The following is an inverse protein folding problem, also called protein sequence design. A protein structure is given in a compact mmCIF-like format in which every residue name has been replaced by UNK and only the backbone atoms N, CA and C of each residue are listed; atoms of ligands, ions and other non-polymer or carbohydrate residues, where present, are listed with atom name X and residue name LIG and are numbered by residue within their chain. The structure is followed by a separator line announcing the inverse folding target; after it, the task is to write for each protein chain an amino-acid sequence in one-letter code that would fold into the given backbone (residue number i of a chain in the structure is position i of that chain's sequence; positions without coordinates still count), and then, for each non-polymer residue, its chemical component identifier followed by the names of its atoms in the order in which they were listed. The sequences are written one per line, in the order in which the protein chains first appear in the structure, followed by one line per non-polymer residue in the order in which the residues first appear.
data_IF_541021986086
#
_entry.id   IF_541021986086
#
_cell.length_a   1.000
_cell.length_b   1.000
_cell.length_c   1.000
_cell.angle_alpha   90.00
_cell.angle_beta   90.00
_cell.angle_gamma   90.00
#
_symmetry.space_group_name_H-M   'P 1'
#
loop_
_entity.id
_entity.type
_entity.pdbx_description
1 polymer ?
#
# COMPACT_ATOMS: atom_id res chain seq x y z
N UNK A 1 22.22 18.20 -10.28
CA UNK A 1 20.85 19.58 -9.49
C UNK A 1 21.36 20.07 -8.43
N UNK A 2 21.18 21.81 -8.86
CA UNK A 2 21.31 22.31 -7.31
C UNK A 2 20.64 22.57 -6.61
N UNK A 3 20.85 22.80 -4.82
CA UNK A 3 20.48 22.75 -3.86
C UNK A 3 18.75 23.75 -4.53
N UNK A 4 19.11 24.80 -5.18
CA UNK A 4 17.52 25.81 -5.55
C UNK A 4 16.50 24.68 -6.46
N UNK A 5 17.41 23.65 -7.44
CA UNK A 5 16.81 23.04 -8.20
C UNK A 5 15.42 22.28 -7.24
N UNK A 6 16.34 21.69 -6.30
CA UNK A 6 15.52 20.51 -5.42
C UNK A 6 14.43 21.12 -4.58
N UNK A 7 14.25 22.69 -4.02
CA UNK A 7 13.49 23.53 -3.35
C UNK A 7 12.71 23.84 -4.70
N UNK A 8 12.68 24.19 -5.58
CA UNK A 8 11.94 24.64 -6.66
C UNK A 8 11.11 23.25 -6.94
N UNK A 9 11.43 22.34 -7.27
CA UNK A 9 10.81 21.16 -7.47
C UNK A 9 9.61 20.75 -6.55
N UNK A 10 10.15 21.09 -5.22
CA UNK A 10 9.40 20.88 -3.76
C UNK A 10 7.97 21.90 -3.97
N UNK A 11 8.51 23.17 -4.53
CA UNK A 11 7.11 24.06 -4.74
C UNK A 11 6.27 23.74 -5.53
N UNK A 12 6.57 23.22 -6.78
CA UNK A 12 6.15 22.77 -8.10
C UNK A 12 4.93 21.83 -7.46
N UNK A 13 5.56 20.44 -6.86
CA UNK A 13 4.77 19.72 -6.26
C UNK A 13 3.31 20.14 -5.40
N UNK A 14 3.77 21.15 -4.25
CA UNK A 14 3.36 21.69 -3.25
C UNK A 14 1.99 22.20 -4.38
N UNK A 15 2.63 22.92 -5.07
CA UNK A 15 1.70 24.00 -5.67
C UNK A 15 0.35 23.28 -6.52
N UNK A 16 0.33 21.82 -7.30
CA UNK A 16 -0.60 21.20 -7.65
C UNK A 16 -0.88 20.66 -6.94
N UNK A 17 -0.50 20.51 -5.40
CA UNK A 17 -1.28 20.09 -4.26
C UNK A 17 -2.16 20.94 -4.22
N UNK A 18 -1.81 21.77 -3.76
CA UNK A 18 -2.85 22.89 -3.75
C UNK A 18 -4.32 23.45 -4.45
N UNK A 19 -3.74 23.41 -5.81
CA UNK A 19 -4.75 23.98 -6.90
C UNK A 19 -5.57 21.96 -7.27
N UNK A 20 -5.44 21.17 -6.65
CA UNK A 20 -6.10 19.65 -6.50
C UNK A 20 -6.89 19.78 -5.38
N UNK A 21 -6.52 20.42 -4.03
CA UNK A 21 -7.22 20.95 -3.23
C UNK A 21 -8.82 21.67 -3.62
N UNK A 22 -8.78 22.31 -4.31
CA UNK A 22 -9.99 23.36 -5.14
C UNK A 22 -10.79 22.08 -6.14
N UNK A 23 -9.57 21.34 -7.15
CA UNK A 23 -10.23 20.66 -7.93
C UNK A 23 -9.40 19.70 -8.65
N UNK A 24 -9.25 18.49 -8.35
CA UNK A 24 -8.13 17.39 -8.63
C UNK A 24 -8.29 17.19 -9.91
N UNK A 25 -9.19 17.75 -10.77
CA UNK A 25 -9.96 17.14 -12.08
C UNK A 25 -9.62 18.23 -12.98
N UNK A 26 -9.36 19.62 -12.59
CA UNK A 26 -8.71 20.82 -13.39
C UNK A 26 -8.07 20.46 -14.00
N UNK A 27 -8.37 20.23 -15.74
CA UNK A 27 -7.61 20.98 -16.47
C UNK A 27 -6.45 21.35 -16.73
N UNK A 28 -6.72 22.46 -15.96
CA UNK A 28 -5.72 23.52 -15.63
C UNK A 28 -4.65 23.09 -14.65
N UNK A 29 -4.16 22.31 -14.38
CA UNK A 29 -3.85 21.95 -12.62
C UNK A 29 -2.00 22.07 -13.08
N UNK A 30 -1.67 21.51 -14.37
CA UNK A 30 -0.51 22.27 -14.94
C UNK A 30 -0.12 23.18 -15.43
N UNK A 31 -0.99 23.87 -15.96
CA UNK A 31 -0.81 25.47 -16.00
C UNK A 31 0.21 26.42 -15.73
N UNK A 32 0.66 27.13 -16.28
CA UNK A 32 1.88 28.26 -15.76
C UNK A 32 2.50 27.62 -14.67
N UNK A 33 3.02 26.70 -14.20
CA UNK A 33 4.02 26.05 -13.69
C UNK A 33 5.22 26.31 -13.75
N UNK A 34 5.75 26.68 -12.95
CA UNK A 34 7.43 27.52 -12.92
C UNK A 34 8.27 26.57 -13.35
N UNK A 35 9.14 26.61 -14.39
CA UNK A 35 10.70 26.01 -15.22
C UNK A 35 9.49 24.21 -15.27
N UNK A 36 8.63 23.64 -15.20
CA UNK A 36 8.18 22.72 -15.79
C UNK A 36 8.85 21.81 -16.40
N UNK A 37 9.36 22.22 -17.55
CA UNK A 37 10.30 21.46 -18.68
C UNK A 37 11.60 21.53 -18.04
N UNK A 38 12.30 22.52 -17.83
CA UNK A 38 13.72 22.18 -17.26
C UNK A 38 13.41 21.00 -15.56
N UNK A 39 12.64 21.33 -15.03
CA UNK A 39 12.54 20.52 -13.67
C UNK A 39 12.01 18.71 -13.85
N UNK A 40 11.30 19.17 -14.64
CA UNK A 40 10.61 17.62 -15.18
C UNK A 40 10.03 17.07 -15.83
N UNK A 41 10.73 17.84 -16.70
CA UNK A 41 10.30 16.86 -18.58
C UNK A 41 9.00 17.60 -18.85
N UNK A 42 8.23 18.11 -18.13
CA UNK A 42 7.07 18.40 -18.50
C UNK A 42 6.14 17.68 -17.48
N UNK A 43 4.70 17.93 -17.94
CA UNK A 43 3.40 17.60 -16.64
C UNK A 43 3.46 15.89 -16.42
N UNK A 44 3.74 14.97 -17.59
CA UNK A 44 4.18 13.84 -17.18
C UNK A 44 5.31 13.09 -16.31
N UNK A 45 6.07 14.72 -15.76
CA UNK A 45 7.39 14.28 -14.91
C UNK A 45 6.57 14.53 -13.86
N UNK A 46 5.95 15.19 -13.91
CA UNK A 46 4.76 16.15 -12.40
C UNK A 46 4.17 14.36 -11.81
N UNK A 47 3.60 13.75 -12.92
CA UNK A 47 2.85 13.03 -12.30
C UNK A 47 3.55 11.79 -11.97
N UNK A 48 4.83 11.58 -12.52
CA UNK A 48 5.90 10.56 -11.89
C UNK A 48 6.34 10.91 -11.09
N UNK A 49 6.92 12.46 -10.42
CA UNK A 49 7.56 12.80 -9.41
C UNK A 49 6.44 12.56 -7.64
N UNK A 50 4.78 12.82 -8.19
CA UNK A 50 3.58 12.53 -7.28
C UNK A 50 3.40 10.99 -6.65
N UNK A 51 3.82 10.14 -7.95
CA UNK A 51 3.52 8.78 -7.84
C UNK A 51 5.07 8.22 -6.90
N UNK A 52 6.18 8.56 -7.43
CA UNK A 52 7.36 8.65 -6.65
C UNK A 52 7.14 8.72 -5.16
N UNK A 53 6.13 9.64 -5.06
CA UNK A 53 5.99 10.49 -3.22
C UNK A 53 5.39 9.50 -2.69
N UNK A 54 3.94 9.32 -3.39
CA UNK A 54 3.13 8.24 -3.43
C UNK A 54 3.45 6.94 -2.81
N UNK A 55 4.32 6.19 -3.74
CA UNK A 55 5.52 4.77 -3.86
C UNK A 55 5.67 4.66 -2.67
N UNK A 56 6.81 5.66 -2.51
CA UNK A 56 7.69 6.19 -1.01
C UNK A 56 7.16 5.72 0.29
N UNK A 57 5.77 6.49 0.46
CA UNK A 57 5.32 6.96 1.67
C UNK A 57 4.75 5.55 1.98
N UNK A 58 4.00 4.68 0.73
CA UNK A 58 2.83 3.47 0.85
C UNK A 58 3.99 2.56 1.10
N UNK A 59 5.27 2.12 0.96
CA UNK A 59 6.71 1.30 1.17
C UNK A 59 6.77 1.91 2.40
N UNK A 60 6.62 2.54 3.45
CA UNK A 60 6.73 2.71 4.61
C UNK A 60 5.80 2.21 5.55
N UNK A 61 4.34 2.44 5.26
CA UNK A 61 3.55 2.44 5.48
C UNK A 61 3.08 0.64 5.70
N UNK A 62 3.33 -0.07 4.65
CA UNK A 62 3.51 -1.26 4.32
C UNK A 62 4.43 -2.67 5.19
N UNK A 63 5.49 -1.63 5.29
CA UNK A 63 6.11 -2.45 6.32
C UNK A 63 6.05 -2.06 7.44
N UNK A 64 5.66 -0.55 7.83
CA UNK A 64 5.16 -0.71 9.63
C UNK A 64 3.54 -1.57 9.95
N UNK A 65 3.06 -1.82 8.55
CA UNK A 65 1.74 -2.75 8.76
C UNK A 65 2.12 -4.65 9.06
N UNK A 66 3.03 -4.70 8.62
CA UNK A 66 3.85 -5.96 8.53
C UNK A 66 4.52 -6.23 10.49
N UNK A 67 5.02 -4.92 10.46
CA UNK A 67 5.48 -4.87 12.38
C UNK A 67 4.55 -4.90 13.00
N UNK A 68 3.04 -4.43 12.74
CA UNK A 68 2.17 -4.22 13.48
C UNK A 68 1.08 -5.42 13.29
N UNK A 69 1.25 -6.33 12.10
CA UNK A 69 0.35 -7.81 11.82
C UNK A 69 -0.82 -6.87 11.53
N UNK A 70 -0.82 -6.03 11.06
CA UNK A 70 -2.05 -4.91 10.38
C UNK A 70 -2.38 -5.85 8.63
N UNK A 71 -3.36 -5.82 8.17
CA UNK A 71 -3.81 -6.14 6.81
C UNK A 71 -2.67 -5.41 5.87
N UNK A 72 -2.15 -5.30 4.67
CA UNK A 72 -1.73 -4.43 4.07
C UNK A 72 -2.73 -3.24 2.96
N UNK A 73 -3.79 -3.97 3.39
CA UNK A 73 -4.49 -2.66 2.49
C UNK A 73 -5.07 -2.08 3.55
N UNK A 74 -4.92 -1.56 4.86
CA UNK A 74 -5.13 -1.10 5.55
C UNK A 74 -4.34 0.13 5.85
N UNK A 75 -2.93 -0.08 5.30
CA UNK A 75 -1.82 1.21 4.94
C UNK A 75 -2.22 2.01 3.71
N UNK A 76 -2.72 1.23 2.80
CA UNK A 76 -3.11 2.21 1.55
C UNK A 76 -4.32 2.93 2.10
N UNK A 77 -5.35 2.23 2.87
CA UNK A 77 -6.87 3.50 2.74
C UNK A 77 -5.90 4.10 4.03
N UNK A 78 -5.15 4.20 5.15
CA UNK A 78 -5.17 5.28 6.06
C UNK A 78 -4.20 6.12 4.66
N UNK A 79 -3.23 6.09 4.53
CA UNK A 79 -2.33 6.91 3.26
C UNK A 79 -3.24 7.68 2.16
N UNK A 80 -4.46 7.21 1.85
CA UNK A 80 -5.70 7.80 1.28
C UNK A 80 -6.53 8.13 2.07
N UNK A 81 -6.25 8.13 3.15
CA UNK A 81 -7.26 9.09 4.07
C UNK A 81 -6.53 10.83 4.58
N UNK A 82 -4.86 9.88 4.14
CA UNK A 82 -4.05 11.45 4.99
C UNK A 82 -3.73 12.17 3.93
N UNK A 83 -3.86 11.87 2.27
CA UNK A 83 -3.31 12.39 1.25
C UNK A 83 -4.33 12.25 -0.20
N UNK A 84 -5.77 12.59 0.10
CA UNK A 84 -6.81 12.53 -0.60
C UNK A 84 -6.44 13.27 -1.85
N UNK A 85 -6.46 14.32 -1.78
CA UNK A 85 -5.55 14.97 -2.72
C UNK A 85 -4.79 14.28 -4.19
N UNK A 86 -3.61 13.89 -3.49
CA UNK A 86 -2.28 13.46 -4.07
C UNK A 86 -2.89 11.70 -4.84
N UNK A 87 -3.50 11.28 -4.10
CA UNK A 87 -4.40 9.91 -4.84
C UNK A 87 -5.58 10.47 -5.62
N UNK A 88 -6.43 11.59 -5.72
CA UNK A 88 -6.89 12.02 -6.63
C UNK A 88 -6.54 11.99 -7.59
N UNK A 89 -5.66 13.33 -7.74
CA UNK A 89 -4.54 13.40 -8.85
C UNK A 89 -4.23 12.15 -9.86
N UNK A 90 -3.42 11.46 -9.24
CA UNK A 90 -3.20 9.91 -9.61
C UNK A 90 -3.84 9.19 -10.26
N UNK A 91 -5.36 8.86 -9.58
CA UNK A 91 -6.64 8.41 -10.29
C UNK A 91 -6.81 8.89 -11.10
N UNK A 92 -7.33 10.10 -11.79
CA UNK A 92 -7.78 11.04 -12.46
C UNK A 92 -6.83 10.92 -13.66
N UNK A 93 -5.65 11.04 -13.60
CA UNK A 93 -4.87 11.27 -14.47
C UNK A 93 -3.87 10.31 -15.18
N UNK A 94 -4.42 8.80 -14.79
CA UNK A 94 -3.31 7.52 -15.10
C UNK A 94 -4.39 7.36 -16.66
N UNK A 95 -5.44 7.83 -16.77
CA UNK A 95 -6.36 6.97 -18.04
C UNK A 95 -5.28 7.91 -19.54
N UNK A 96 -4.78 9.34 -18.78
CA UNK A 96 -4.22 10.32 -19.65
C UNK A 96 -2.85 9.79 -19.79
N UNK A 97 -1.89 9.59 -18.98
CA UNK A 97 -0.49 9.62 -18.90
C UNK A 97 0.28 8.04 -18.69
N UNK A 98 0.17 7.48 -20.10
CA UNK A 98 1.10 5.62 -20.22
C UNK A 98 1.94 5.34 -19.01
N UNK A 99 3.00 6.15 -18.49
CA UNK A 99 3.85 6.21 -17.81
C UNK A 99 3.78 6.16 -16.77
N UNK A 100 2.25 7.22 -15.92
CA UNK A 100 1.75 7.18 -14.64
C UNK A 100 1.35 5.21 -14.72
N UNK A 101 0.54 5.04 -15.49
CA UNK A 101 -0.26 3.98 -15.63
C UNK A 101 0.91 2.54 -15.10
N UNK A 102 2.10 2.67 -15.86
CA UNK A 102 3.14 1.68 -15.77
C UNK A 102 3.76 1.61 -14.16
N UNK A 103 3.73 3.14 -13.59
CA UNK A 103 4.29 3.14 -12.51
C UNK A 103 2.87 2.60 -11.53
N UNK A 104 2.09 3.11 -11.27
CA UNK A 104 0.81 2.38 -10.63
C UNK A 104 0.55 0.97 -10.69
N UNK A 105 0.55 0.38 -12.24
CA UNK A 105 0.93 -1.47 -11.82
C UNK A 105 2.29 -1.72 -11.12
N UNK A 106 3.23 -1.12 -10.90
CA UNK A 106 4.14 -1.29 -10.19
C UNK A 106 4.27 -1.21 -8.94
N UNK A 107 2.86 -0.07 -8.42
CA UNK A 107 2.46 0.04 -6.44
C UNK A 107 1.44 -1.28 -6.48
N UNK A 108 0.90 -1.76 -7.17
CA UNK A 108 -0.03 -3.04 -7.08
C UNK A 108 0.34 -4.24 -7.19
N UNK A 109 2.10 -4.20 -8.01
CA UNK A 109 2.98 -5.36 -7.49
C UNK A 109 3.62 -5.38 -6.20
N UNK A 110 4.40 -4.14 -5.90
CA UNK A 110 4.72 -3.63 -4.10
C UNK A 110 3.29 -3.75 -3.46
N UNK A 111 2.40 -3.89 -3.13
CA UNK A 111 1.39 -4.41 -2.59
C UNK A 111 0.98 -5.60 -2.65
N UNK A 112 0.87 -6.46 -3.13
CA UNK A 112 0.83 -7.96 -3.64
C UNK A 112 2.10 -8.53 -3.07
N UNK A 113 2.99 -8.00 -3.12
CA UNK A 113 4.30 -8.91 -2.49
C UNK A 113 4.12 -8.61 -1.30
N UNK A 114 3.82 -7.68 -0.29
CA UNK A 114 3.77 -7.52 0.98
C UNK A 114 2.72 -8.18 1.76
N UNK A 115 1.44 -8.95 0.91
CA UNK A 115 0.33 -9.34 0.87
C UNK A 115 1.16 -10.58 1.00
N UNK A 116 1.87 -11.43 0.19
CA UNK A 116 2.48 -12.56 0.12
C UNK A 116 3.73 -12.68 1.54
N UNK A 117 4.04 -11.69 2.02
CA UNK A 117 5.44 -12.15 2.75
C UNK A 117 4.85 -11.90 4.28
N UNK A 118 3.36 -11.59 4.37
CA UNK A 118 2.51 -11.53 6.16
C UNK A 118 2.16 -12.93 5.74
N UNK A 119 1.49 -13.44 4.82
CA UNK A 119 1.01 -15.00 4.20
C UNK A 119 2.00 -16.00 5.29
N UNK A 120 3.56 -15.88 4.50
CA UNK A 120 4.34 -16.65 4.83
C UNK A 120 4.97 -15.99 6.17
N UNK A 121 4.85 -15.13 7.19
CA UNK A 121 5.32 -14.54 8.43
C UNK A 121 4.02 -15.28 9.36
N UNK A 122 2.55 -15.33 9.05
CA UNK A 122 1.65 -16.29 9.77
C UNK A 122 1.97 -17.51 9.69
N UNK A 123 2.14 -18.08 9.02
CA UNK A 123 2.66 -19.88 8.69
C UNK A 123 3.27 -20.06 9.65
N UNK A 124 4.55 -19.04 10.03
CA UNK A 124 6.05 -19.29 10.28
C UNK A 124 5.35 -19.63 12.06
N UNK A 125 4.71 -18.71 12.67
CA UNK A 125 4.00 -18.17 13.95
C UNK A 125 3.51 -19.72 14.66
N UNK A 126 3.45 -20.83 13.56
CA UNK A 126 2.24 -22.22 14.27
C UNK A 126 3.46 -23.11 14.75
N UNK A 127 4.36 -23.13 15.12
CA UNK A 127 5.27 -24.16 15.21
C UNK A 127 5.73 -23.90 16.76
N UNK A 128 4.68 -24.08 17.52
CA UNK A 128 4.82 -23.50 19.39
C UNK A 128 3.41 -24.01 19.79
N UNK A 129 3.65 -25.60 20.07
CA UNK A 129 2.73 -26.21 21.19
C UNK A 129 2.08 -27.27 21.17
N UNK A 130 2.98 -28.92 21.32
CA UNK A 130 2.28 -29.94 21.24
C UNK A 130 3.60 -31.09 21.63
N UNK A 131 3.49 -31.37 22.80
CA UNK A 131 4.66 -32.48 23.28
C UNK A 131 3.13 -33.82 23.39
N UNK A 132 3.33 -34.87 22.70
CA UNK A 132 2.46 -36.27 22.90
C UNK A 132 3.21 -36.47 24.25
N UNK A 133 2.75 -36.36 25.50
CA UNK A 133 3.27 -37.12 26.74
C UNK A 133 2.46 -38.30 26.41
N UNK A 134 2.40 -39.34 25.63
CA UNK A 134 2.75 -40.96 25.90
C UNK A 134 2.69 -41.66 27.23
N UNK A 135 2.18 -41.98 28.17
CA UNK A 135 2.17 -42.17 29.42
C UNK A 135 0.93 -43.29 29.82
N UNK A 136 0.63 -44.25 28.86
CA UNK A 136 -0.12 -45.47 30.23
C UNK A 136 -1.10 -45.32 30.80
N UNK A 137 -2.24 -46.09 29.71
CA UNK A 137 -3.10 -46.79 30.12
C UNK A 137 -2.84 -47.39 32.19
N UNK A 138 -4.68 -47.18 32.50
CA UNK A 138 -5.15 -48.79 33.22
C UNK A 138 -6.10 -48.54 32.89
N UNK A 139 -7.15 -49.32 33.37
CA UNK A 139 -8.40 -49.84 33.89
C UNK A 139 -9.79 -49.12 33.30
N UNK A 140 -10.53 -50.07 32.31
CA UNK A 140 -12.05 -50.33 32.48
C UNK A 140 -12.22 -51.27 31.99
N UNK A 141 -12.89 -52.26 32.09
CA UNK A 141 -14.32 -52.95 31.22
C UNK A 141 -15.47 -53.49 31.92
N UNK A 142 -16.32 -52.88 31.60
CA UNK A 142 -17.62 -53.08 31.92
C UNK A 142 -18.77 -52.74 31.22
N UNK A 143 -18.86 -53.13 30.07
CA UNK A 143 -20.05 -54.20 29.91
C UNK A 143 -21.44 -53.81 30.28
N UNK A 144 -22.23 -53.20 29.14
CA UNK A 144 -23.73 -53.83 29.18
C UNK A 144 -23.93 -53.13 27.80
N UNK A 145 -24.06 -53.91 26.78
CA UNK A 145 -25.42 -53.83 25.55
C UNK A 145 -26.53 -53.91 26.48
N UNK A 146 -27.60 -53.34 25.73
CA UNK A 146 -28.98 -53.52 25.63
C UNK A 146 -29.92 -52.72 25.02
N UNK A 147 -29.80 -53.06 23.66
CA UNK A 147 -31.47 -52.97 22.96
C UNK A 147 -32.23 -51.49 23.00
N UNK A 148 -31.62 -50.80 21.09
CA UNK A 148 -32.99 -50.01 20.59
C UNK A 148 -34.58 -51.29 20.29
N UNK A 149 -35.20 -49.86 20.50
CA UNK A 149 -36.81 -50.37 20.33
C UNK A 149 -37.32 -49.15 20.09
N UNK A 150 -38.18 -48.96 19.20
CA UNK A 150 -39.19 -48.18 18.79
C UNK A 150 -40.40 -47.60 19.04
#
# INVERSE_FOLDING_TARGET
MSWNDFHARGAVLQLVLERARVDPSDPGLFVDLPDIQKLFGGPDGVLLALEHRWTTHLAAKLDQAIEDGAPPNTAWNELTAEQPELRAILDRYARRSPSLRAAQHAERGMIGAHFNAQVHADDSGGLGGGRPESGAAAASPASESVVSRC
#
